data_IF_358887331294
#
_entry.id   IF_358887331294
#
_cell.length_a   1.000
_cell.length_b   1.000
_cell.length_c   1.000
_cell.angle_alpha   90.00
_cell.angle_beta   90.00
_cell.angle_gamma   90.00
#
_symmetry.space_group_name_H-M   'P 1'
#
loop_
_entity.id
_entity.type
_entity.pdbx_description
1 polymer ?
#
# COMPACT_ATOMS: atom_id res chain seq x y z
N UNK A 1 -13.62 24.08 -5.25
CA UNK A 1 -12.53 23.59 -5.95
C UNK A 1 -11.09 22.92 -4.83
N UNK A 2 -10.60 21.96 -4.40
CA UNK A 2 -9.58 21.82 -3.30
C UNK A 2 -8.25 21.39 -4.63
N UNK A 3 -7.62 22.57 -4.40
CA UNK A 3 -5.94 22.24 -5.01
C UNK A 3 -5.42 20.87 -4.50
N UNK A 4 -5.82 19.43 -4.73
CA UNK A 4 -5.05 18.73 -4.71
C UNK A 4 -3.44 18.95 -5.28
N UNK A 5 -2.35 19.75 -4.20
CA UNK A 5 -0.93 19.59 -4.47
C UNK A 5 -0.62 18.06 -5.01
N UNK A 6 -0.13 18.06 -6.24
CA UNK A 6 0.42 16.37 -6.38
C UNK A 6 1.56 16.52 -5.58
N UNK A 7 2.06 15.57 -4.89
CA UNK A 7 3.07 15.51 -4.45
C UNK A 7 3.75 14.63 -5.32
N UNK A 8 5.26 15.47 -5.90
CA UNK A 8 6.29 14.49 -6.78
C UNK A 8 6.92 13.87 -6.07
N UNK A 9 7.76 12.66 -6.89
CA UNK A 9 8.40 11.53 -5.83
C UNK A 9 10.02 12.74 -5.22
N UNK A 10 10.07 13.84 -5.79
CA UNK A 10 11.00 14.73 -5.40
C UNK A 10 10.48 15.56 -4.24
N UNK A 11 9.28 16.34 -4.22
CA UNK A 11 8.97 16.68 -3.38
C UNK A 11 8.49 15.95 -2.19
N UNK A 12 8.03 14.73 -1.89
CA UNK A 12 8.61 13.75 -0.98
C UNK A 12 8.84 12.90 -0.64
N UNK A 13 10.52 13.35 -1.18
CA UNK A 13 12.03 12.75 -1.14
C UNK A 13 12.29 14.04 -0.04
N UNK A 14 12.17 15.86 -0.33
CA UNK A 14 12.76 16.61 0.14
C UNK A 14 11.44 16.73 1.50
N UNK A 15 10.96 16.62 1.13
CA UNK A 15 9.78 16.54 2.58
C UNK A 15 10.55 15.56 3.49
N UNK A 16 10.63 14.33 3.19
CA UNK A 16 11.15 13.29 4.50
C UNK A 16 12.86 13.62 4.47
N UNK A 17 13.64 13.95 3.65
CA UNK A 17 15.10 14.50 4.10
C UNK A 17 14.90 15.71 5.34
N UNK A 18 13.87 16.50 5.16
CA UNK A 18 13.62 17.81 5.67
C UNK A 18 13.03 16.99 7.52
N UNK A 19 12.81 15.91 8.20
CA UNK A 19 11.88 14.90 8.95
C UNK A 19 13.47 13.95 9.19
N UNK A 20 14.05 13.84 8.38
CA UNK A 20 14.92 12.70 8.63
C UNK A 20 16.09 13.59 10.14
N UNK A 21 16.24 14.69 9.72
CA UNK A 21 17.21 15.90 10.38
C UNK A 21 19.15 14.77 10.80
N UNK A 22 19.22 14.79 9.66
CA UNK A 22 19.97 13.71 10.03
C UNK A 22 21.48 14.48 9.75
N UNK A 23 22.27 14.17 10.59
CA UNK A 23 24.04 14.87 10.29
C UNK A 23 24.76 14.63 9.03
N UNK A 24 25.88 15.25 8.31
CA UNK A 24 25.97 15.34 7.17
C UNK A 24 26.89 14.08 6.40
N UNK A 25 27.29 13.19 7.24
CA UNK A 25 27.90 11.64 7.35
C UNK A 25 26.87 10.90 6.41
N UNK A 26 25.26 10.43 6.78
CA UNK A 26 24.87 10.16 5.72
C UNK A 26 23.98 10.68 4.47
N UNK A 27 23.63 9.67 3.19
CA UNK A 27 23.04 9.87 2.17
C UNK A 27 21.61 10.10 2.29
N UNK A 28 21.10 11.38 2.90
CA UNK A 28 19.27 11.71 3.42
C UNK A 28 18.37 10.92 2.77
N UNK A 29 19.14 10.97 0.98
CA UNK A 29 18.48 11.30 0.07
C UNK A 29 17.86 9.49 -0.23
N UNK A 30 18.68 9.00 -0.28
CA UNK A 30 18.62 7.09 -0.10
C UNK A 30 17.89 6.74 0.93
N UNK A 31 17.87 7.11 2.00
CA UNK A 31 16.88 6.69 2.73
C UNK A 31 15.76 6.91 2.92
N UNK A 32 15.70 8.43 2.63
CA UNK A 32 14.06 8.69 2.13
C UNK A 32 13.55 8.03 0.84
N UNK A 33 14.35 7.65 -0.56
CA UNK A 33 14.17 6.95 -1.12
C UNK A 33 13.94 5.51 -0.76
N UNK A 34 14.85 4.78 0.31
CA UNK A 34 14.43 3.32 0.66
C UNK A 34 12.80 3.92 1.77
N UNK A 35 12.59 4.53 2.04
CA UNK A 35 11.42 4.64 3.10
C UNK A 35 10.08 4.81 2.04
N UNK A 36 10.60 5.21 1.14
CA UNK A 36 9.32 5.17 -0.44
C UNK A 36 9.15 4.08 -0.52
N UNK A 37 9.60 3.24 -1.02
CA UNK A 37 10.11 1.64 -1.22
C UNK A 37 9.52 0.60 -0.33
N UNK A 38 10.35 1.05 0.75
CA UNK A 38 10.25 -0.67 1.78
C UNK A 38 9.34 0.09 2.93
N UNK A 39 8.77 1.12 3.02
CA UNK A 39 7.72 2.24 4.19
C UNK A 39 8.45 2.20 5.15
N UNK A 40 7.91 2.94 6.59
CA UNK A 40 7.85 3.21 7.73
C UNK A 40 9.08 2.17 8.23
N UNK A 41 8.70 1.26 8.23
CA UNK A 41 9.28 0.19 9.12
C UNK A 41 10.66 -0.09 8.61
N UNK A 42 11.52 0.10 7.75
CA UNK A 42 13.20 0.19 7.46
C UNK A 42 13.41 1.54 8.15
N UNK A 43 12.53 2.66 8.53
CA UNK A 43 13.57 3.25 9.80
C UNK A 43 14.01 2.38 11.00
N UNK A 44 13.26 1.65 11.43
CA UNK A 44 14.57 0.84 12.34
C UNK A 44 15.73 0.57 12.45
N UNK A 45 16.16 0.24 10.40
CA UNK A 45 17.43 -0.11 10.41
C UNK A 45 18.65 1.55 10.49
N UNK A 46 17.78 2.44 10.83
CA UNK A 46 18.43 3.61 10.83
C UNK A 46 18.20 4.10 12.55
N UNK A 47 17.92 3.58 13.51
CA UNK A 47 17.69 3.94 14.60
C UNK A 47 18.40 4.61 15.56
N UNK A 48 19.83 4.08 15.40
CA UNK A 48 21.25 4.21 15.98
C UNK A 48 21.95 5.56 14.66
N UNK A 49 21.32 6.02 13.84
CA UNK A 49 21.35 7.35 13.32
C UNK A 49 21.02 8.65 13.35
N UNK A 50 19.46 8.26 13.28
CA UNK A 50 18.73 9.57 14.14
C UNK A 50 19.02 9.94 15.12
N UNK A 51 18.66 11.15 15.67
CA UNK A 51 18.17 11.89 16.78
C UNK A 51 17.53 11.10 17.69
N UNK A 52 17.45 10.46 18.79
CA UNK A 52 16.10 9.27 19.65
C UNK A 52 14.55 10.27 19.40
N UNK A 53 15.10 11.83 19.83
CA UNK A 53 13.62 12.14 19.78
C UNK A 53 13.07 12.46 18.25
N UNK A 54 13.57 12.44 17.33
CA UNK A 54 13.53 12.52 15.87
C UNK A 54 12.89 11.00 15.27
N UNK A 55 13.86 10.00 15.92
CA UNK A 55 13.25 8.31 15.45
C UNK A 55 11.80 8.34 16.21
N UNK A 56 11.57 8.33 17.59
CA UNK A 56 10.32 8.61 18.36
C UNK A 56 9.33 9.04 17.44
N UNK A 57 9.74 10.23 17.18
CA UNK A 57 8.98 10.98 16.59
C UNK A 57 7.88 10.38 15.15
N UNK A 58 9.14 10.41 14.19
CA UNK A 58 8.59 9.20 13.08
C UNK A 58 8.20 8.05 13.23
N UNK A 59 8.11 7.40 14.35
CA UNK A 59 7.87 6.06 14.67
C UNK A 59 6.38 6.11 15.71
N UNK A 60 6.06 7.27 15.79
CA UNK A 60 4.44 7.57 16.87
C UNK A 60 3.43 7.37 15.80
N UNK A 61 2.70 6.12 15.78
CA UNK A 61 1.64 5.53 15.32
C UNK A 61 0.44 6.01 15.18
N UNK A 62 0.24 7.43 16.25
CA UNK A 62 -0.89 8.48 15.93
C UNK A 62 -0.68 9.90 15.26
N UNK A 63 0.53 10.08 15.22
CA UNK A 63 1.02 11.13 14.73
C UNK A 63 2.44 11.31 14.07
N UNK A 64 2.73 10.02 13.57
CA UNK A 64 3.72 10.03 12.31
C UNK A 64 3.54 11.16 11.01
N UNK A 65 4.10 11.97 11.40
CA UNK A 65 4.35 12.92 9.86
C UNK A 65 5.11 12.03 8.61
N UNK A 66 5.89 11.16 8.94
CA UNK A 66 6.49 10.51 7.68
C UNK A 66 5.46 9.40 7.43
N UNK A 67 4.64 8.59 8.33
CA UNK A 67 3.48 7.89 8.09
C UNK A 67 2.56 8.39 6.92
N UNK A 68 2.34 10.04 7.48
CA UNK A 68 1.24 10.73 6.48
C UNK A 68 1.75 10.94 5.04
N UNK A 69 2.83 11.20 5.02
CA UNK A 69 3.47 11.90 4.03
C UNK A 69 3.90 10.81 2.71
N UNK A 70 4.07 8.99 3.36
CA UNK A 70 4.10 8.20 2.54
C UNK A 70 2.83 7.62 2.16
N UNK A 71 1.88 7.78 3.03
CA UNK A 71 0.44 7.56 2.59
C UNK A 71 -0.31 8.18 1.52
N UNK A 72 0.06 9.96 1.55
CA UNK A 72 -0.27 10.27 0.22
C UNK A 72 0.36 10.15 -1.16
N UNK A 73 2.10 9.89 -0.80
CA UNK A 73 2.36 9.38 -2.16
C UNK A 73 1.55 8.36 -2.88
N UNK A 74 1.75 7.26 -1.71
CA UNK A 74 0.88 6.02 -2.22
C UNK A 74 -0.05 6.27 -3.11
N UNK A 75 -1.08 6.80 -2.15
CA UNK A 75 -2.19 7.31 -2.73
C UNK A 75 -2.51 7.92 -3.91
N UNK A 76 -1.36 9.11 -4.29
CA UNK A 76 -1.00 9.38 -5.74
C UNK A 76 -0.90 8.61 -6.69
N UNK A 77 0.44 7.90 -6.13
CA UNK A 77 1.13 7.02 -7.52
C UNK A 77 -0.13 6.34 -7.76
N UNK A 78 -1.01 6.04 -6.85
CA UNK A 78 -2.01 4.98 -7.53
C UNK A 78 -3.37 5.69 -8.52
N UNK A 79 -3.48 6.83 -7.92
CA UNK A 79 -4.32 7.80 -8.98
C UNK A 79 -3.73 8.16 -10.14
N UNK A 80 -2.29 8.18 -10.42
CA UNK A 80 -1.31 8.12 -11.74
C UNK A 80 -1.09 7.25 -12.69
N UNK A 81 -1.27 6.01 -11.81
CA UNK A 81 -0.59 4.68 -12.65
C UNK A 81 -1.56 3.56 -12.87
N UNK A 82 -2.84 3.83 -12.72
CA UNK A 82 -3.77 3.57 -13.25
C UNK A 82 -4.90 3.96 -14.39
N UNK A 83 -4.45 3.35 -15.56
CA UNK A 83 -5.30 3.98 -16.72
C UNK A 83 -6.48 3.31 -16.18
N UNK A 84 -7.69 4.12 -16.78
CA UNK A 84 -9.04 3.66 -16.36
C UNK A 84 -9.29 2.61 -16.77
N UNK A 85 -9.41 0.98 -16.16
CA UNK A 85 -9.71 -0.26 -16.47
C UNK A 85 -10.72 -0.72 -15.32
N UNK A 86 -11.33 -1.70 -15.69
CA UNK A 86 -11.96 -2.03 -14.59
C UNK A 86 -11.46 -2.49 -13.24
N UNK A 87 -10.05 -3.00 -12.68
CA UNK A 87 -9.99 -2.53 -11.78
C UNK A 87 -9.65 -1.16 -11.06
N UNK A 88 -9.26 -0.51 -12.09
CA UNK A 88 -10.07 1.00 -11.47
C UNK A 88 -11.25 1.59 -10.77
N UNK A 89 -12.02 1.14 -12.00
CA UNK A 89 -13.39 1.32 -11.15
C UNK A 89 -13.75 0.68 -9.84
N UNK A 90 -13.81 -0.55 -9.97
CA UNK A 90 -13.64 -1.34 -8.88
C UNK A 90 -13.10 -0.61 -7.68
N UNK A 91 -11.83 -0.23 -7.38
CA UNK A 91 -11.07 0.87 -6.70
C UNK A 91 -11.54 1.81 -5.86
N UNK A 92 -12.31 2.60 -6.92
CA UNK A 92 -12.73 4.07 -7.11
C UNK A 92 -14.41 3.60 -6.15
N UNK A 93 -15.17 3.11 -6.42
CA UNK A 93 -16.37 2.12 -6.13
C UNK A 93 -15.81 1.88 -4.55
N UNK A 94 -14.95 0.81 -4.32
CA UNK A 94 -14.93 1.23 -2.92
C UNK A 94 -13.90 1.97 -1.78
N UNK A 95 -13.58 2.89 -2.50
CA UNK A 95 -13.31 4.26 -1.94
C UNK A 95 -14.33 5.02 -1.62
N UNK A 96 -15.91 4.91 -2.32
CA UNK A 96 -17.02 5.38 -2.19
C UNK A 96 -17.36 4.27 -1.28
N UNK A 97 -17.31 3.36 -1.17
CA UNK A 97 -18.16 2.55 -0.09
C UNK A 97 -17.88 2.22 1.15
N UNK A 98 -16.34 2.32 1.13
CA UNK A 98 -15.73 1.75 2.50
C UNK A 98 -14.48 2.64 2.39
N UNK A 99 -14.67 4.20 2.91
CA UNK A 99 -13.47 4.79 3.15
C UNK A 99 -12.42 4.39 3.55
N UNK A 100 -12.81 3.94 5.06
CA UNK A 100 -12.33 3.45 6.43
C UNK A 100 -11.21 1.98 5.81
N UNK A 101 -12.15 1.13 5.00
CA UNK A 101 -11.12 -0.18 4.55
C UNK A 101 -9.69 0.66 3.60
N UNK A 102 -10.62 1.46 2.37
CA UNK A 102 -9.12 1.90 1.46
C UNK A 102 -8.03 2.80 2.47
N UNK A 103 -8.68 3.46 3.08
CA UNK A 103 -7.53 4.15 4.29
C UNK A 103 -6.52 3.17 5.12
N UNK A 104 -7.21 1.83 5.38
CA UNK A 104 -6.60 0.74 6.12
C UNK A 104 -5.56 0.64 5.57
N UNK A 105 -5.92 0.40 3.97
CA UNK A 105 -5.01 -0.28 2.98
C UNK A 105 -3.77 0.69 2.32
N UNK A 106 -4.16 1.66 2.27
CA UNK A 106 -3.35 2.79 2.51
C UNK A 106 -2.18 2.85 3.45
N UNK A 107 -2.66 2.88 4.84
CA UNK A 107 -2.07 3.44 5.54
C UNK A 107 -0.96 2.10 5.89
N UNK A 108 -1.30 0.71 5.59
CA UNK A 108 -0.49 -0.31 5.41
C UNK A 108 0.84 -0.15 4.34
N UNK A 109 0.18 -0.18 3.22
CA UNK A 109 1.44 0.37 2.52
C UNK A 109 2.38 1.02 2.68
N UNK A 110 1.97 2.14 3.47
CA UNK A 110 2.90 3.74 3.51
C UNK A 110 3.84 2.68 5.33
N UNK A 111 3.38 2.00 5.59
CA UNK A 111 4.06 1.06 6.60
C UNK A 111 5.21 0.35 6.13
N UNK A 112 4.93 -0.58 5.33
CA UNK A 112 5.26 -1.81 4.92
C UNK A 112 6.08 -1.74 3.48
N UNK A 113 5.48 -1.18 2.58
CA UNK A 113 6.11 -0.67 1.44
C UNK A 113 6.07 -1.93 0.24
N UNK A 114 7.05 -2.19 0.51
CA UNK A 114 7.67 -3.39 -1.00
C UNK A 114 6.70 -4.75 -0.40
N UNK A 115 6.73 -4.41 0.77
CA UNK A 115 5.82 -5.46 1.48
C UNK A 115 4.52 -6.38 0.51
N UNK A 116 3.63 -5.13 0.57
CA UNK A 116 2.55 -4.92 -0.37
C UNK A 116 2.25 -3.93 -1.63
N UNK A 117 3.30 -4.07 -1.90
CA UNK A 117 3.98 -3.57 -3.53
C UNK A 117 5.11 -4.16 -4.35
N UNK A 118 5.79 -5.47 -3.61
CA UNK A 118 6.37 -5.55 -4.68
C UNK A 118 6.19 -6.53 -5.70
N UNK A 119 4.90 -6.28 -6.01
CA UNK A 119 4.42 -7.29 -6.99
C UNK A 119 4.08 -6.37 -8.16
N UNK A 120 4.68 -6.33 -9.58
CA UNK A 120 5.12 -6.18 -10.63
C UNK A 120 3.70 -5.15 -11.61
N UNK A 121 2.83 -5.43 -10.42
CA UNK A 121 1.40 -4.43 -10.52
C UNK A 121 0.96 -3.97 -9.07
N UNK A 122 0.97 -2.69 -8.89
CA UNK A 122 0.64 -2.15 -7.28
C UNK A 122 -0.72 -2.06 -7.02
N UNK A 123 -1.78 -2.20 -8.37
CA UNK A 123 -3.08 -2.37 -8.31
C UNK A 123 -3.77 -3.54 -7.55
N UNK A 124 -3.28 -4.87 -8.37
CA UNK A 124 -3.63 -5.83 -8.30
C UNK A 124 -3.35 -6.17 -6.71
N UNK A 125 -2.21 -5.59 -6.20
CA UNK A 125 -1.63 -5.73 -4.58
C UNK A 125 -2.77 -4.72 -3.68
N UNK A 126 -3.22 -3.70 -4.16
CA UNK A 126 -4.76 -2.88 -3.25
C UNK A 126 -5.16 -3.46 -3.79
N UNK A 127 -6.34 -4.11 -5.03
CA UNK A 127 -7.33 -4.72 -4.69
C UNK A 127 -7.64 -6.02 -4.06
N UNK A 128 -6.30 -6.65 -4.12
CA UNK A 128 -6.61 -8.01 -2.98
C UNK A 128 -6.53 -7.71 -1.81
N UNK A 129 -5.68 -6.52 -1.37
CA UNK A 129 -5.86 -5.87 0.12
C UNK A 129 -6.98 -5.64 0.39
N UNK A 130 -7.38 -5.10 -0.46
CA UNK A 130 -8.90 -4.56 0.16
C UNK A 130 -9.83 -5.49 0.07
N UNK A 131 -10.02 -6.55 -0.29
CA UNK A 131 -10.93 -7.58 -0.86
C UNK A 131 -10.81 -8.55 0.07
N UNK A 132 -9.74 -8.67 1.07
CA UNK A 132 -9.18 -10.00 1.82
C UNK A 132 -9.39 -9.03 3.00
N UNK A 133 -10.24 -9.84 4.08
CA UNK A 133 -9.33 -9.44 5.93
C UNK A 133 -8.36 -9.70 6.08
N UNK A 134 -7.46 -9.10 5.83
CA UNK A 134 -5.58 -8.97 6.11
C UNK A 134 -6.20 -8.14 7.22
N UNK A 135 -5.55 -8.70 8.49
CA UNK A 135 -6.10 -7.97 9.76
C UNK A 135 -4.61 -7.67 10.08
N UNK A 136 -4.00 -6.83 11.03
CA UNK A 136 -2.89 -6.02 11.74
C UNK A 136 -2.53 -7.40 12.27
N UNK A 137 -3.27 -8.15 13.03
CA UNK A 137 -2.79 -8.95 14.15
C UNK A 137 -2.99 -10.61 13.34
N UNK A 138 -3.45 -11.15 12.86
CA UNK A 138 -3.33 -11.76 11.80
C UNK A 138 -2.18 -11.57 10.70
N UNK A 139 -1.32 -10.70 10.50
CA UNK A 139 -0.10 -10.22 9.79
C UNK A 139 1.30 -10.15 10.29
N UNK A 140 1.04 -10.04 11.69
CA UNK A 140 2.39 -9.95 12.41
C UNK A 140 2.93 -11.80 12.78
N UNK A 141 2.17 -12.68 12.67
CA UNK A 141 2.81 -14.42 12.83
C UNK A 141 2.82 -14.98 11.00
N UNK A 142 2.33 -14.41 10.20
CA UNK A 142 2.24 -15.04 8.73
C UNK A 142 1.95 -14.14 7.61
N UNK A 143 3.67 -13.90 7.27
CA UNK A 143 3.67 -13.14 6.10
C UNK A 143 3.41 -14.26 4.74
N UNK A 144 3.55 -15.65 5.27
CA UNK A 144 3.24 -16.29 4.09
C UNK A 144 1.50 -15.89 3.67
N UNK A 145 0.77 -15.96 4.62
CA UNK A 145 -0.68 -15.88 4.23
C UNK A 145 -1.17 -14.57 2.92
N UNK A 146 -0.68 -13.36 2.79
CA UNK A 146 -0.67 -12.70 2.04
C UNK A 146 -0.23 -13.03 0.95
N UNK A 147 0.97 -13.65 0.91
CA UNK A 147 1.61 -13.71 -0.08
C UNK A 147 1.61 -15.74 -0.87
N UNK A 148 0.35 -15.93 0.27
CA UNK A 148 -0.37 -17.43 -0.42
C UNK A 148 -1.62 -17.09 -0.81
N UNK A 149 -2.81 -16.04 -0.36
CA UNK A 149 -3.30 -15.41 -1.60
C UNK A 149 -2.97 -14.68 -2.65
N UNK A 150 -2.38 -13.79 -2.60
CA UNK A 150 -1.36 -13.44 -3.92
C UNK A 150 -0.94 -14.33 -4.93
N UNK A 151 -0.13 -15.10 -4.69
CA UNK A 151 0.50 -16.84 -5.09
C UNK A 151 -0.61 -17.32 -5.98
N UNK A 152 -1.44 -17.92 -5.14
CA UNK A 152 -2.67 -18.67 -5.32
C UNK A 152 -3.58 -17.31 -6.55
N UNK A 153 -3.98 -16.25 -5.91
CA UNK A 153 -4.74 -15.73 -7.16
C UNK A 153 -3.96 -15.54 -8.58
N UNK A 154 -2.68 -15.44 -8.57
CA UNK A 154 -1.85 -15.28 -9.79
C UNK A 154 -2.02 -16.80 -10.45
N UNK A 155 -2.18 -17.55 -9.63
CA UNK A 155 -1.58 -19.14 -10.72
C UNK A 155 -2.86 -19.89 -11.00
N UNK A 156 -4.21 -19.48 -9.97
CA UNK A 156 -5.46 -19.81 -10.12
C UNK A 156 -6.73 -18.93 -10.51
N UNK A 157 -6.15 -17.74 -10.24
CA UNK A 157 -7.43 -16.99 -11.06
C UNK A 157 -8.98 -16.68 -10.12
N UNK A 158 -9.89 -17.17 -11.13
CA UNK A 158 -11.04 -16.73 -10.11
C UNK A 158 -11.16 -18.38 -9.02
N UNK A 159 -10.48 -19.21 -9.11
CA UNK A 159 -10.67 -20.55 -8.30
C UNK A 159 -10.04 -19.89 -7.11
N UNK A 160 -8.74 -19.34 -7.06
CA UNK A 160 -8.22 -18.69 -5.86
C UNK A 160 -9.04 -17.77 -5.18
N UNK A 161 -9.95 -17.07 -5.64
CA UNK A 161 -10.86 -16.18 -5.10
C UNK A 161 -11.61 -17.05 -4.19
N UNK A 162 -12.56 -18.19 -5.20
CA UNK A 162 -13.46 -19.04 -4.18
C UNK A 162 -12.74 -19.66 -3.21
N UNK A 163 -11.64 -20.04 -2.75
CA UNK A 163 -10.65 -20.80 -2.05
C UNK A 163 -10.32 -19.88 -1.00
N UNK A 164 -10.38 -18.61 -0.91
CA UNK A 164 -10.36 -17.98 -0.16
C UNK A 164 -11.41 -16.91 0.25
N UNK A 165 -13.02 -17.40 -0.28
CA UNK A 165 -14.24 -16.55 0.14
C UNK A 165 -14.52 -16.13 1.58
N UNK A 166 -14.03 -17.40 2.37
CA UNK A 166 -14.19 -16.56 3.76
C UNK A 166 -13.49 -15.53 4.30
N UNK A 167 -12.42 -15.14 3.61
CA UNK A 167 -11.25 -13.95 4.06
C UNK A 167 -12.07 -13.15 3.85
N UNK A 168 -12.96 -12.86 2.76
CA UNK A 168 -13.34 -11.81 1.78
C UNK A 168 -14.11 -10.66 3.21
N UNK A 169 -13.63 -9.60 2.73
CA UNK A 169 -14.53 -8.27 3.71
C UNK A 169 -16.26 -8.66 3.33
N UNK A 170 -17.11 -8.98 4.32
CA UNK A 170 -18.49 -8.71 4.12
C UNK A 170 -19.03 -7.61 3.72
N UNK A 171 -18.45 -6.37 3.46
CA UNK A 171 -19.10 -5.14 3.01
C UNK A 171 -18.37 -5.21 1.46
N UNK A 172 -17.75 -5.54 0.97
CA UNK A 172 -17.07 -6.09 0.05
C UNK A 172 -18.15 -7.27 -0.54
N UNK A 173 -18.18 -8.13 -0.38
CA UNK A 173 -18.90 -9.59 -0.31
C UNK A 173 -20.17 -9.21 -1.49
N UNK A 174 -21.07 -8.14 -1.58
CA UNK A 174 -21.79 -7.40 -2.53
C UNK A 174 -21.33 -7.11 -4.05
N UNK A 175 -19.39 -7.08 -3.92
CA UNK A 175 -19.38 -6.38 -4.81
C UNK A 175 -18.19 -7.44 -5.55
N UNK A 176 -18.55 -8.90 -4.91
CA UNK A 176 -17.39 -9.89 -5.69
C UNK A 176 -17.68 -9.63 -6.62
N UNK A 177 -18.78 -10.16 -7.54
CA UNK A 177 -19.00 -9.94 -9.26
C UNK A 177 -17.72 -9.11 -9.54
N UNK A 178 -17.74 -7.26 -9.65
CA UNK A 178 -17.23 -6.53 -10.11
C UNK A 178 -15.41 -6.43 -9.78
N UNK A 179 -15.10 -7.06 -8.35
CA UNK A 179 -13.87 -7.52 -8.21
C UNK A 179 -13.79 -8.51 -9.23
N UNK A 180 -14.38 -10.09 -9.18
CA UNK A 180 -13.69 -10.86 -10.24
C UNK A 180 -13.75 -10.58 -11.65
N UNK A 181 -15.24 -9.76 -12.17
CA UNK A 181 -14.54 -9.40 -13.43
C UNK A 181 -13.29 -8.32 -13.74
N UNK A 182 -12.81 -7.82 -12.53
CA UNK A 182 -11.88 -7.11 -12.82
C UNK A 182 -10.26 -7.86 -12.68
N UNK A 183 -10.28 -8.50 -11.89
CA UNK A 183 -9.33 -9.25 -12.18
C UNK A 183 -9.08 -10.45 -12.70
N UNK A 184 -10.23 -11.22 -13.66
CA UNK A 184 -10.68 -11.82 -14.59
C UNK A 184 -9.80 -10.92 -15.82
N UNK A 185 -10.20 -10.00 -15.86
CA UNK A 185 -9.57 -8.72 -17.05
C UNK A 185 -8.00 -8.72 -16.84
N UNK A 186 -8.04 -8.06 -15.82
CA UNK A 186 -6.33 -8.24 -15.47
C UNK A 186 -5.46 -9.38 -16.36
N UNK A 187 -6.08 -10.36 -15.55
CA UNK A 187 -5.29 -11.76 -15.75
C UNK A 187 -5.71 -12.36 -17.32
N UNK A 188 -6.23 -11.54 -17.87
CA UNK A 188 -6.59 -11.98 -19.29
C UNK A 188 -5.96 -11.43 -20.45
N UNK A 189 -5.34 -9.90 -20.12
CA UNK A 189 -4.35 -9.30 -20.87
C UNK A 189 -3.48 -9.35 -20.19
N UNK A 190 -2.92 -10.40 -19.61
CA UNK A 190 -1.57 -10.46 -19.20
C UNK A 190 -0.81 -11.88 -19.53
N UNK A 191 -1.68 -12.85 -20.06
CA UNK A 191 -1.46 -14.16 -20.49
C UNK A 191 -1.92 -13.92 -22.28
N UNK A 192 -1.74 -12.53 -22.92
CA UNK A 192 -1.98 -12.64 -24.36
C UNK A 192 -0.61 -11.92 -24.45
#
# INVERSE_FOLDING_TARGET
>A
MAYSSVLSKEECISKIVRLLKLNEEYEPKQIAEELITEGRQVLRDYEQVLDSSVFKSLMDDNQSELLRILKLYHEQRWKETIKEDELHQFLQQVQSTSIVHYNRVLMRTAEYGSKFSKYVDPKLSLAIQLVFKVDNNTMNSDDTFFIQIWDTMLSQGLQGVQSYAQYLIPEISNNQTALCVALKSYFKKVLE
#
